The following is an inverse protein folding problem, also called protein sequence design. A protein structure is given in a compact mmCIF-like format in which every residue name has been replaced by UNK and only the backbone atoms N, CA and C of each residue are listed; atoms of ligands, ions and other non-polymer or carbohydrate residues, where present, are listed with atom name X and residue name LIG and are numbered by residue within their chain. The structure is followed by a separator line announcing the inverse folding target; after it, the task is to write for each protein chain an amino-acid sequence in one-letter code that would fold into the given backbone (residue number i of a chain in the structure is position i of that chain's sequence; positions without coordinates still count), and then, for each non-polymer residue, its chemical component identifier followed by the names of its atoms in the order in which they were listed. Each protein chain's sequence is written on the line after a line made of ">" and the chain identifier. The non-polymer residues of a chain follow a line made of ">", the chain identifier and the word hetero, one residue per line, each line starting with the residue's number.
data_IF_676607550923
#
_entry.id   IF_676607550923
#
_cell.length_a   1.000
_cell.length_b   1.000
_cell.length_c   1.000
_cell.angle_alpha   90.00
_cell.angle_beta   90.00
_cell.angle_gamma   90.00
#
_symmetry.space_group_name_H-M   'P 1'
#
loop_
_entity.id
_entity.type
_entity.pdbx_description
1 polymer ?
#
# COMPACT_ATOMS: atom_id res chain seq x y z
N UNK A 1 -0.10 27.18 -30.55
CA UNK A 1 0.32 26.75 -28.84
C UNK A 1 -0.57 26.85 -28.23
N UNK A 2 -1.67 28.58 -28.36
CA UNK A 2 -2.07 28.84 -26.73
C UNK A 2 -3.40 27.95 -26.36
N UNK A 3 -4.36 27.20 -27.46
CA UNK A 3 -4.49 26.39 -27.23
C UNK A 3 -4.83 25.14 -26.60
N UNK A 4 -3.36 24.47 -26.71
CA UNK A 4 -3.29 23.53 -25.87
C UNK A 4 -2.48 23.82 -24.34
N UNK A 5 -2.17 25.50 -24.18
CA UNK A 5 -1.81 25.09 -23.06
C UNK A 5 -2.92 26.03 -22.13
N UNK A 6 -4.15 26.40 -22.77
CA UNK A 6 -5.11 26.86 -21.76
C UNK A 6 -5.63 25.52 -21.26
N UNK A 7 -5.68 24.02 -22.39
CA UNK A 7 -6.39 22.74 -22.01
C UNK A 7 -5.56 22.01 -20.86
N UNK A 8 -4.46 22.17 -20.83
CA UNK A 8 -3.19 21.87 -19.71
C UNK A 8 -3.67 22.00 -18.59
N UNK A 9 -3.69 23.55 -18.69
CA UNK A 9 -3.84 25.00 -17.38
C UNK A 9 -4.95 24.25 -16.18
N UNK A 10 -6.56 23.85 -17.28
CA UNK A 10 -7.37 24.08 -16.92
C UNK A 10 -7.46 22.09 -16.17
N UNK A 11 -6.91 21.15 -16.58
CA UNK A 11 -6.67 19.75 -16.35
C UNK A 11 -5.98 20.08 -15.28
N UNK A 12 -4.87 20.45 -15.02
CA UNK A 12 -4.56 20.82 -13.48
C UNK A 12 -5.17 21.42 -12.08
N UNK A 13 -6.37 22.59 -12.69
CA UNK A 13 -6.83 23.15 -11.73
C UNK A 13 -7.90 22.18 -11.32
N UNK A 14 -8.65 21.02 -12.71
CA UNK A 14 -9.47 20.47 -12.43
C UNK A 14 -9.08 18.78 -11.54
N UNK A 15 -7.79 18.49 -11.71
CA UNK A 15 -6.81 17.48 -10.76
C UNK A 15 -6.90 17.92 -9.72
N UNK A 16 -6.35 19.19 -9.28
CA UNK A 16 -6.15 19.76 -7.92
C UNK A 16 -7.45 20.16 -7.13
N UNK A 17 -8.27 20.62 -7.79
CA UNK A 17 -9.96 20.63 -7.48
C UNK A 17 -10.11 19.40 -7.02
N UNK A 18 -10.32 18.01 -8.09
CA UNK A 18 -10.35 16.97 -7.44
C UNK A 18 -10.02 16.37 -6.33
N UNK A 19 -8.62 16.69 -5.82
CA UNK A 19 -8.18 16.16 -4.54
C UNK A 19 -8.54 16.67 -3.46
N UNK A 20 -9.25 18.10 -3.52
CA UNK A 20 -9.51 19.32 -2.84
C UNK A 20 -10.49 18.59 -1.85
N UNK A 21 -11.82 18.20 -3.20
CA UNK A 21 -13.14 18.12 -2.86
C UNK A 21 -13.23 16.42 -2.11
N UNK A 22 -11.98 15.76 -2.84
CA UNK A 22 -12.15 14.23 -2.37
C UNK A 22 -12.15 13.76 -0.81
N UNK A 23 -12.65 13.26 -0.42
CA UNK A 23 -12.68 12.49 0.84
C UNK A 23 -11.98 10.97 0.70
N UNK A 24 -11.87 10.40 -1.22
CA UNK A 24 -11.03 9.41 -1.64
C UNK A 24 -9.74 8.61 -1.11
N UNK A 25 -9.12 10.05 -0.58
CA UNK A 25 -7.45 9.56 -0.18
C UNK A 25 -7.40 8.34 0.72
N UNK A 26 -8.08 7.98 1.70
CA UNK A 26 -7.81 7.05 2.79
C UNK A 26 -9.48 6.36 2.94
N UNK A 27 -10.16 6.57 4.10
CA UNK A 27 -11.49 6.26 3.92
C UNK A 27 -12.12 7.35 4.45
N UNK A 28 -13.85 7.06 3.72
CA UNK A 28 -14.87 7.77 3.68
C UNK A 28 -15.52 8.12 5.22
N UNK A 29 -14.88 7.39 6.09
CA UNK A 29 -15.30 7.30 7.45
C UNK A 29 -14.61 7.74 8.48
N UNK A 30 -13.46 8.09 8.10
CA UNK A 30 -12.67 8.87 8.89
C UNK A 30 -12.14 10.97 8.52
N UNK A 31 -13.19 11.30 8.62
CA UNK A 31 -13.06 12.55 7.86
C UNK A 31 -12.00 13.40 8.39
N UNK A 32 -12.23 13.77 10.19
CA UNK A 32 -10.39 14.17 10.91
C UNK A 32 -9.47 14.23 10.29
N UNK A 33 -8.96 12.59 10.47
CA UNK A 33 -7.78 12.30 10.07
C UNK A 33 -7.29 12.63 8.49
N UNK A 34 -8.43 12.29 7.76
CA UNK A 34 -8.52 12.28 6.11
C UNK A 34 -8.74 14.11 5.58
N UNK A 35 -9.13 14.80 6.64
CA UNK A 35 -8.54 16.54 6.37
C UNK A 35 -7.54 16.46 6.80
N UNK A 36 -6.87 16.51 7.82
CA UNK A 36 -5.75 16.63 8.67
C UNK A 36 -4.77 16.19 7.34
N UNK A 37 -4.44 15.21 7.11
CA UNK A 37 -3.72 14.61 6.04
C UNK A 37 -3.60 15.46 4.91
N UNK A 38 -4.89 15.40 4.36
CA UNK A 38 -5.50 16.31 3.12
C UNK A 38 -4.48 17.82 3.16
N UNK A 39 -5.18 18.43 4.22
CA UNK A 39 -3.56 19.74 4.72
C UNK A 39 -2.19 19.70 4.76
N UNK A 40 -2.30 18.82 5.01
CA UNK A 40 -0.54 18.41 5.69
C UNK A 40 0.08 17.93 3.88
N UNK A 41 -0.27 17.28 2.98
CA UNK A 41 0.03 17.04 1.79
C UNK A 41 -0.29 18.52 1.24
N UNK A 42 -1.50 18.94 0.50
CA UNK A 42 -1.55 20.32 0.20
C UNK A 42 -0.45 21.16 0.83
N UNK A 43 -0.10 21.43 2.04
CA UNK A 43 0.77 22.69 2.90
C UNK A 43 2.25 22.52 2.08
N UNK A 44 2.68 20.84 1.94
CA UNK A 44 4.08 20.67 1.43
C UNK A 44 4.09 20.47 -0.22
N UNK A 45 3.27 19.94 -0.46
CA UNK A 45 3.09 19.89 -2.40
C UNK A 45 3.30 21.07 -2.99
N UNK A 46 2.85 22.62 -2.22
CA UNK A 46 3.41 24.14 -2.88
C UNK A 46 5.02 24.33 -3.00
N UNK A 47 5.47 23.79 -1.84
CA UNK A 47 7.21 23.86 -1.63
C UNK A 47 7.41 22.98 -2.39
N UNK A 48 6.79 21.61 -3.38
CA UNK A 48 7.55 20.35 -3.60
C UNK A 48 7.10 20.22 -4.82
N UNK A 49 7.61 20.48 -6.17
CA UNK A 49 6.68 20.09 -7.59
C UNK A 49 6.49 18.84 -7.62
N UNK A 50 7.50 17.61 -7.07
CA UNK A 50 7.62 16.50 -7.40
C UNK A 50 6.20 15.99 -6.44
N UNK A 51 5.70 16.38 -5.54
CA UNK A 51 4.72 16.00 -4.38
C UNK A 51 3.18 16.23 -5.21
N UNK A 52 3.55 18.07 -5.87
CA UNK A 52 2.13 18.07 -6.05
C UNK A 52 2.00 17.61 -7.64
N UNK A 53 2.65 16.84 -8.63
CA UNK A 53 3.06 16.25 -9.37
C UNK A 53 2.31 14.62 -9.13
N UNK A 54 2.79 14.26 -8.07
CA UNK A 54 2.25 12.82 -7.04
C UNK A 54 0.60 13.26 -7.03
N UNK A 55 0.22 14.12 -6.20
CA UNK A 55 -1.30 14.69 -6.30
C UNK A 55 -2.09 14.57 -6.79
N UNK A 56 -1.40 15.45 -8.52
CA UNK A 56 -2.41 15.26 -10.07
C UNK A 56 -3.07 13.83 -10.12
N UNK A 57 -1.14 13.06 -10.08
CA UNK A 57 -1.56 12.22 -11.04
C UNK A 57 -2.30 10.84 -10.02
N UNK A 58 -2.11 11.19 -8.63
CA UNK A 58 -3.56 10.42 -7.77
C UNK A 58 -5.03 11.12 -8.13
N UNK A 59 -5.06 12.18 -8.28
CA UNK A 59 -6.32 12.73 -8.50
C UNK A 59 -6.92 11.81 -10.21
N UNK A 60 -5.70 12.19 -11.18
CA UNK A 60 -6.18 11.82 -12.41
C UNK A 60 -6.53 10.49 -12.26
N UNK A 61 -5.54 9.34 -11.11
CA UNK A 61 -6.04 7.82 -11.44
C UNK A 61 -7.12 7.72 -11.09
N UNK A 62 -7.76 8.60 -9.75
CA UNK A 62 -9.08 8.22 -9.14
C UNK A 62 -10.27 8.81 -10.04
N UNK A 63 -9.93 9.39 -10.64
CA UNK A 63 -11.22 9.92 -11.65
C UNK A 63 -10.91 9.11 -12.85
N UNK A 64 -9.85 8.38 -13.17
CA UNK A 64 -10.34 7.52 -14.45
C UNK A 64 -11.76 6.04 -13.85
N UNK A 65 -11.34 5.99 -12.46
CA UNK A 65 -12.47 4.86 -12.28
C UNK A 65 -13.89 5.52 -11.95
N UNK A 66 -13.90 6.68 -12.17
CA UNK A 66 -15.65 7.28 -12.18
C UNK A 66 -15.73 7.76 -13.55
N UNK A 67 -15.33 7.30 -14.40
CA UNK A 67 -15.76 7.88 -15.81
C UNK A 67 -16.15 7.08 -17.43
N UNK A 68 -16.54 7.57 -17.52
CA UNK A 68 -17.01 6.73 -19.55
C UNK A 68 -15.20 5.80 -19.81
N UNK A 69 -15.44 4.58 -20.40
CA UNK A 69 -14.40 4.60 -21.13
C UNK A 69 -13.37 4.79 -21.80
N UNK A 70 -13.87 5.90 -22.34
CA UNK A 70 -12.82 6.53 -23.53
C UNK A 70 -12.26 7.42 -22.51
N UNK A 71 -12.70 8.70 -21.20
CA UNK A 71 -12.52 9.58 -20.23
C UNK A 71 -11.32 8.68 -19.87
N UNK A 72 -11.70 7.45 -19.17
CA UNK A 72 -10.93 6.48 -18.45
C UNK A 72 -9.36 6.10 -18.81
N UNK A 73 -9.31 6.15 -20.05
CA UNK A 73 -7.72 5.97 -20.75
C UNK A 73 -7.28 7.19 -21.00
N UNK A 74 -7.99 8.74 -21.22
CA UNK A 74 -7.73 9.62 -21.39
C UNK A 74 -7.00 10.27 -19.58
N UNK A 75 -7.76 9.69 -18.18
CA UNK A 75 -7.17 10.01 -17.26
C UNK A 75 -5.80 9.12 -16.79
N UNK A 76 -6.00 7.80 -17.13
CA UNK A 76 -5.12 7.32 -16.93
C UNK A 76 -3.69 7.60 -17.59
N UNK A 77 -3.56 8.18 -18.53
CA UNK A 77 -2.37 8.25 -20.18
C UNK A 77 -1.97 10.05 -18.83
N UNK A 78 -2.99 10.59 -18.26
CA UNK A 78 -2.74 11.98 -17.40
C UNK A 78 -1.59 11.54 -16.70
N UNK A 79 -1.84 10.43 -15.66
CA UNK A 79 -1.54 9.95 -14.28
C UNK A 79 -0.56 9.55 -14.76
N UNK A 80 0.05 8.82 -15.54
CA UNK A 80 1.17 8.06 -15.87
C UNK A 80 2.13 8.97 -16.06
N UNK A 81 1.47 10.35 -16.77
CA UNK A 81 2.48 11.45 -17.11
C UNK A 81 2.99 12.48 -16.18
N UNK A 82 2.57 12.54 -15.44
CA UNK A 82 2.50 13.37 -14.26
C UNK A 82 3.42 12.43 -12.82
N UNK A 83 2.85 11.06 -13.00
CA UNK A 83 3.51 10.11 -12.29
C UNK A 83 5.31 10.12 -12.81
N UNK A 84 5.39 9.91 -13.91
CA UNK A 84 6.73 9.51 -14.44
C UNK A 84 7.39 11.01 -14.15
N UNK A 85 7.14 12.24 -14.42
CA UNK A 85 7.69 13.32 -14.43
C UNK A 85 7.70 13.60 -12.88
N UNK A 86 7.16 13.15 -11.80
CA UNK A 86 7.18 13.22 -10.71
C UNK A 86 8.74 12.24 -9.83
N UNK A 87 8.21 11.09 -10.38
CA UNK A 87 9.68 10.78 -10.39
C UNK A 87 10.53 10.81 -10.74
N UNK A 88 10.71 11.27 -11.90
CA UNK A 88 12.26 12.01 -12.42
C UNK A 88 12.50 13.09 -11.93
N UNK A 89 12.10 13.82 -11.44
CA UNK A 89 11.86 14.99 -10.46
C UNK A 89 12.19 14.85 -8.81
N UNK A 90 11.70 13.54 -8.02
CA UNK A 90 11.91 13.00 -7.14
C UNK A 90 13.32 12.39 -6.90
N UNK A 91 13.95 13.36 -5.56
CA UNK A 91 15.57 12.94 -5.23
C UNK A 91 15.13 12.73 -3.78
N UNK A 92 15.27 11.38 -3.91
CA UNK A 92 14.96 11.11 -2.19
C UNK A 92 15.96 11.00 -1.60
N UNK A 93 17.14 11.65 -1.88
CA UNK A 93 18.25 11.67 -1.32
C UNK A 93 19.18 12.56 -0.90
N UNK A 94 18.57 14.30 -0.73
CA UNK A 94 19.59 14.94 -0.21
C UNK A 94 20.57 14.76 0.39
N UNK A 95 21.82 14.71 0.82
CA UNK A 95 22.72 14.28 2.14
C UNK A 95 21.78 13.96 3.40
N UNK A 96 20.98 15.52 3.47
CA UNK A 96 20.85 16.03 5.14
C UNK A 96 19.30 16.77 4.19
N UNK A 97 18.42 15.82 4.14
CA UNK A 97 16.84 16.48 4.00
C UNK A 97 16.19 17.29 4.84
N UNK A 98 16.09 18.69 4.87
CA UNK A 98 15.66 19.62 5.91
C UNK A 98 13.77 18.72 6.54
N UNK A 99 13.55 19.14 7.68
CA UNK A 99 12.38 18.98 8.32
C UNK A 99 11.37 19.00 7.49
N UNK A 100 11.20 20.03 6.79
CA UNK A 100 10.18 20.52 5.38
C UNK A 100 10.23 19.57 4.51
N UNK A 101 11.46 19.05 3.64
CA UNK A 101 11.55 18.32 2.85
C UNK A 101 11.10 16.58 3.41
N UNK A 102 11.60 16.35 4.42
CA UNK A 102 11.60 14.90 4.97
C UNK A 102 9.80 14.34 4.85
N UNK A 103 9.29 15.73 5.61
CA UNK A 103 7.80 15.24 5.34
C UNK A 103 7.27 15.09 3.66
N UNK A 104 7.39 16.07 2.71
CA UNK A 104 7.24 15.66 1.44
C UNK A 104 7.92 14.35 0.43
N UNK A 105 8.79 14.33 0.86
CA UNK A 105 9.70 12.86 0.56
C UNK A 105 8.48 11.57 0.77
N UNK A 106 8.25 11.39 2.66
CA UNK A 106 7.68 10.65 2.82
C UNK A 106 5.79 10.39 2.46
N UNK A 107 5.70 11.91 2.08
CA UNK A 107 4.20 12.03 1.66
C UNK A 107 3.89 11.36 0.19
N UNK A 108 5.10 11.80 -0.91
CA UNK A 108 5.31 11.57 -2.11
C UNK A 108 5.02 9.68 -2.00
N UNK A 109 6.01 9.63 -1.06
CA UNK A 109 6.46 7.71 -1.17
C UNK A 109 5.22 7.33 -1.17
N UNK A 110 4.46 7.25 -0.24
CA UNK A 110 2.89 6.68 0.21
C UNK A 110 2.38 7.26 -0.71
N UNK A 111 2.04 8.11 -1.76
CA UNK A 111 1.70 8.32 -2.74
C UNK A 111 2.08 7.27 -3.57
N UNK A 112 3.30 6.70 -4.36
CA UNK A 112 3.76 6.05 -4.79
C UNK A 112 3.17 4.22 -5.01
N UNK A 113 3.03 4.36 -3.12
CA UNK A 113 2.69 2.86 -2.70
C UNK A 113 1.39 2.62 -3.16
N UNK A 114 0.73 3.79 -2.78
CA UNK A 114 -1.25 3.70 -3.40
C UNK A 114 -1.42 3.23 -5.04
N UNK A 115 -0.63 3.85 -5.58
CA UNK A 115 -0.38 3.94 -7.23
C UNK A 115 -0.07 2.43 -7.35
N UNK A 116 1.30 1.77 -6.88
CA UNK A 116 1.40 0.34 -6.85
C UNK A 116 0.58 -0.57 -6.62
N UNK A 117 -0.25 -0.36 -5.29
CA UNK A 117 -1.34 -0.93 -5.24
C UNK A 117 -2.84 -1.38 -6.03
N UNK A 118 -3.10 0.36 -6.56
CA UNK A 118 -3.82 -0.13 -7.93
C UNK A 118 -3.15 -0.57 -8.83
N UNK A 119 -2.11 -0.24 -9.20
CA UNK A 119 -1.81 -1.14 -10.23
C UNK A 119 -1.84 -2.50 -10.51
N UNK A 120 -1.65 -3.18 -9.03
CA UNK A 120 -2.09 -4.86 -8.66
C UNK A 120 -3.15 -5.22 -9.08
N UNK A 121 -4.51 -4.63 -8.20
CA UNK A 121 -5.73 -4.44 -8.74
C UNK A 121 -6.09 -4.57 -9.95
N UNK A 122 -5.18 -4.00 -11.30
CA UNK A 122 -5.55 -4.25 -12.18
C UNK A 122 -5.09 -5.34 -13.38
N UNK A 123 -4.29 -6.46 -12.63
CA UNK A 123 -3.80 -7.54 -12.66
C UNK A 123 -4.25 -8.82 -13.33
N UNK A 124 -4.07 -8.91 -14.84
CA UNK A 124 -4.72 -10.44 -15.09
C UNK A 124 -4.15 -11.08 -13.81
N UNK A 125 -4.83 -12.35 -13.68
CA UNK A 125 -3.93 -13.36 -12.69
C UNK A 125 -3.06 -14.28 -13.20
N UNK A 126 -2.35 -13.88 -14.09
CA UNK A 126 -0.59 -14.43 -14.76
C UNK A 126 0.18 -14.17 -13.58
N UNK A 127 1.05 -14.97 -12.92
CA UNK A 127 2.17 -15.15 -11.66
C UNK A 127 3.24 -14.15 -12.36
N UNK A 128 3.34 -13.82 -13.25
CA UNK A 128 5.36 -13.53 -13.98
C UNK A 128 5.11 -11.85 -13.48
N UNK A 129 3.83 -11.22 -14.37
CA UNK A 129 3.63 -9.60 -14.31
C UNK A 129 3.18 -9.43 -12.53
N UNK A 130 2.29 -10.03 -12.12
CA UNK A 130 2.09 -9.67 -10.73
C UNK A 130 3.80 -9.45 -9.68
N UNK A 131 4.41 -10.90 -10.33
CA UNK A 131 5.78 -10.74 -9.29
C UNK A 131 6.65 -9.27 -9.55
N UNK A 132 6.70 -8.86 -10.98
CA UNK A 132 7.64 -7.76 -11.39
C UNK A 132 7.07 -6.88 -10.76
N UNK A 133 5.27 -6.39 -10.72
CA UNK A 133 4.95 -5.59 -9.91
C UNK A 133 5.18 -5.24 -8.58
N UNK A 134 4.56 -6.87 -7.90
CA UNK A 134 4.89 -6.77 -6.63
C UNK A 134 6.24 -6.25 -6.04
N UNK A 135 7.10 -6.91 -6.72
CA UNK A 135 8.88 -6.27 -6.37
C UNK A 135 9.48 -5.09 -6.59
N UNK A 136 8.37 -4.12 -7.39
CA UNK A 136 8.66 -2.89 -7.49
C UNK A 136 7.54 -1.94 -6.49
N UNK A 137 6.24 -2.42 -5.80
CA UNK A 137 5.83 -2.45 -4.77
C UNK A 137 6.66 -2.33 -3.14
N UNK A 138 6.75 -3.59 -3.23
CA UNK A 138 7.83 -4.13 -2.07
C UNK A 138 9.26 -2.51 -2.01
N UNK A 139 10.25 -3.11 -3.14
CA UNK A 139 10.76 -1.95 -3.70
C UNK A 139 10.47 -0.43 -3.13
N UNK A 140 9.46 0.02 -2.96
CA UNK A 140 8.91 1.76 -3.31
C UNK A 140 8.99 1.37 -1.64
N UNK A 141 8.31 0.68 -0.81
CA UNK A 141 8.07 0.53 0.37
C UNK A 141 9.72 0.75 1.26
N UNK A 142 10.62 0.23 0.86
CA UNK A 142 11.88 0.02 1.51
C UNK A 142 12.31 1.31 1.32
N UNK A 143 12.26 2.02 0.50
CA UNK A 143 12.63 3.45 0.06
C UNK A 143 12.21 4.34 1.23
N UNK A 144 10.57 4.07 1.55
CA UNK A 144 10.06 5.06 2.62
C UNK A 144 10.89 4.97 3.31
N UNK A 145 10.56 3.51 4.04
CA UNK A 145 11.30 3.06 5.39
C UNK A 145 12.45 3.57 5.52
N UNK A 146 13.55 3.71 4.99
CA UNK A 146 14.55 4.03 4.68
C UNK A 146 14.78 5.31 5.20
N UNK A 147 14.00 6.11 4.58
CA UNK A 147 14.05 8.02 4.93
C UNK A 147 13.19 8.19 6.06
N UNK A 148 12.12 7.27 6.36
CA UNK A 148 11.96 7.29 7.69
C UNK A 148 12.67 7.29 8.91
N UNK A 149 13.42 5.91 8.90
CA UNK A 149 14.48 5.76 9.92
C UNK A 149 15.54 6.08 9.83
N UNK A 150 16.37 6.40 9.02
CA UNK A 150 17.74 7.16 9.07
C UNK A 150 17.42 8.98 9.65
N UNK A 151 15.96 9.64 9.45
CA UNK A 151 15.65 10.40 9.77
C UNK A 151 14.40 10.96 10.90
N UNK A 152 14.16 9.98 11.48
CA UNK A 152 13.10 9.97 12.71
C UNK A 152 12.83 10.87 13.36
N UNK A 153 13.70 11.01 13.95
CA UNK A 153 13.69 12.43 14.74
C UNK A 153 13.19 13.70 14.24
N UNK A 154 13.66 13.90 13.03
CA UNK A 154 12.96 15.12 12.12
C UNK A 154 11.68 15.16 11.81
N UNK A 155 10.66 13.59 12.28
CA UNK A 155 9.70 14.00 12.13
C UNK A 155 8.68 14.11 13.60
N UNK A 156 10.03 14.35 14.86
CA UNK A 156 8.57 14.65 15.81
C UNK A 156 8.57 15.93 15.71
N UNK A 157 6.78 16.66 16.50
CA UNK A 157 6.75 17.77 16.30
C UNK A 157 6.46 18.25 14.77
N UNK A 158 6.23 17.38 13.80
CA UNK A 158 5.81 17.60 12.20
C UNK A 158 4.61 17.62 12.48
N UNK A 159 3.52 17.74 11.22
CA UNK A 159 1.95 17.56 11.43
C UNK A 159 2.30 16.15 11.05
N UNK A 160 2.85 15.30 10.54
CA UNK A 160 2.31 13.85 10.64
C UNK A 160 2.88 12.84 11.85
N UNK A 161 3.50 14.00 12.74
CA UNK A 161 3.76 12.69 14.31
C UNK A 161 2.52 12.00 14.43
N UNK A 162 1.66 12.18 14.45
CA UNK A 162 0.28 11.62 14.45
C UNK A 162 -0.27 10.25 14.43
N UNK A 163 0.38 9.95 12.72
CA UNK A 163 0.67 9.24 11.48
C UNK A 163 1.89 8.03 12.07
N UNK A 164 2.78 8.64 12.77
CA UNK A 164 3.76 8.14 12.99
C UNK A 164 3.85 6.96 14.47
N UNK A 165 3.25 7.66 15.99
CA UNK A 165 2.69 7.16 16.64
C UNK A 165 2.06 6.09 16.60
N UNK A 166 0.82 6.57 15.39
CA UNK A 166 -0.10 5.25 15.21
C UNK A 166 0.26 3.82 14.48
N UNK A 167 1.64 4.37 13.87
CA UNK A 167 2.54 3.42 13.30
C UNK A 167 2.99 2.24 14.20
N UNK A 168 3.93 3.12 15.15
CA UNK A 168 4.21 2.31 16.06
C UNK A 168 3.36 1.42 17.07
N UNK A 169 2.22 2.39 17.55
CA UNK A 169 1.12 1.83 18.62
C UNK A 169 0.59 0.29 17.96
N UNK A 170 0.36 0.74 16.27
CA UNK A 170 -0.01 -0.74 15.80
C UNK A 170 1.32 -1.44 15.65
N UNK A 171 2.29 -1.60 15.59
CA UNK A 171 3.47 -2.83 15.90
C UNK A 171 3.75 -3.03 17.36
N UNK A 172 3.31 -2.57 18.21
CA UNK A 172 3.27 -3.44 20.12
C UNK A 172 1.71 -4.33 19.75
N UNK A 173 0.86 -4.01 19.24
CA UNK A 173 -0.54 -5.00 19.41
C UNK A 173 0.03 -6.50 18.35
N UNK A 174 -0.61 -7.36 19.75
CA UNK A 174 -0.02 -8.63 19.03
C UNK A 174 -1.55 -9.43 19.25
N UNK A 175 -1.72 -10.34 18.10
CA UNK A 175 -2.61 -10.78 17.83
C UNK A 175 -3.16 -11.82 18.98
N UNK A 176 -4.44 -12.01 19.08
CA UNK A 176 -4.50 -12.93 20.21
C UNK A 176 -5.54 -14.20 19.57
N UNK A 177 -5.92 -13.89 18.80
CA UNK A 177 -6.77 -14.99 17.76
C UNK A 177 -5.97 -15.85 17.14
N UNK A 178 -6.67 -17.17 16.29
CA UNK A 178 -6.30 -18.50 16.18
C UNK A 178 -6.33 -18.45 14.31
N UNK A 179 -6.37 -17.76 13.61
CA UNK A 179 -6.56 -17.69 12.55
C UNK A 179 -5.42 -17.70 11.47
N UNK A 180 -4.42 -17.68 12.30
CA UNK A 180 -2.87 -17.34 11.65
C UNK A 180 -2.38 -18.92 12.44
N UNK A 181 -2.80 -19.46 13.19
CA UNK A 181 -1.93 -20.48 13.63
C UNK A 181 -1.59 -21.66 13.03
N UNK A 182 -2.18 -21.97 11.77
CA UNK A 182 -1.66 -22.56 10.79
C UNK A 182 0.18 -22.00 10.07
N UNK A 183 -0.06 -21.13 10.14
CA UNK A 183 1.07 -20.08 9.43
C UNK A 183 2.06 -19.76 10.78
N UNK A 184 1.63 -19.88 11.61
CA UNK A 184 2.57 -19.48 12.83
C UNK A 184 3.04 -21.11 12.83
N UNK A 185 2.48 -22.42 13.14
CA UNK A 185 3.25 -23.64 12.79
C UNK A 185 4.28 -24.10 11.79
N UNK A 186 3.54 -23.56 10.49
CA UNK A 186 4.20 -23.49 9.10
C UNK A 186 5.81 -22.89 9.01
N UNK A 187 6.19 -21.45 9.91
CA UNK A 187 7.01 -20.66 10.27
C UNK A 187 7.83 -21.78 11.26
N UNK A 188 7.57 -22.05 12.73
CA UNK A 188 8.28 -23.01 13.56
C UNK A 188 8.38 -23.98 12.74
N UNK A 189 8.27 -24.37 11.92
CA UNK A 189 8.73 -25.98 11.52
C UNK A 189 9.79 -25.82 10.15
N UNK A 190 9.90 -24.61 9.37
CA UNK A 190 10.73 -24.09 8.26
C UNK A 190 11.73 -24.64 9.40
N UNK A 191 12.91 -25.70 7.98
CA UNK A 191 14.26 -25.87 8.94
C UNK A 191 14.68 -24.81 7.85
N UNK A 192 14.77 -24.01 6.79
CA UNK A 192 15.15 -23.54 5.87
C UNK A 192 15.44 -21.99 6.30
N UNK A 193 14.76 -21.28 7.34
CA UNK A 193 14.64 -20.20 7.60
C UNK A 193 15.88 -20.35 9.09
N UNK A 194 16.84 -18.89 8.87
CA UNK A 194 17.38 -18.56 10.04
C UNK A 194 16.14 -17.85 11.39
N UNK A 195 17.11 -17.93 12.28
CA UNK A 195 16.46 -17.31 13.68
C UNK A 195 16.05 -15.71 13.43
N UNK A 196 16.54 -15.24 12.82
CA UNK A 196 16.14 -13.66 12.31
C UNK A 196 14.68 -13.51 11.38
N UNK A 197 14.85 -14.34 10.01
CA UNK A 197 13.73 -14.49 9.18
C UNK A 197 12.85 -15.19 9.98
N UNK A 198 12.65 -16.35 10.66
CA UNK A 198 11.31 -16.44 11.77
C UNK A 198 10.82 -15.54 12.72
N UNK A 199 11.60 -14.73 13.17
CA UNK A 199 11.22 -13.57 14.29
C UNK A 199 10.13 -12.33 12.94
N UNK A 200 11.06 -11.93 11.96
CA UNK A 200 10.32 -11.17 10.87
C UNK A 200 8.93 -11.76 10.48
N UNK A 201 8.81 -12.89 9.93
CA UNK A 201 7.71 -13.77 9.79
C UNK A 201 6.33 -13.44 10.61
N UNK A 202 6.97 -14.34 12.14
CA UNK A 202 6.34 -13.87 13.37
C UNK A 202 5.62 -12.51 13.49
N UNK A 203 6.32 -11.05 13.20
CA UNK A 203 6.12 -10.02 13.36
C UNK A 203 4.97 -9.62 12.35
N UNK A 204 5.09 -10.53 11.40
CA UNK A 204 4.39 -10.15 9.76
C UNK A 204 3.20 -10.67 9.62
N UNK A 205 2.61 -12.00 10.91
CA UNK A 205 1.71 -12.80 10.73
C UNK A 205 0.62 -12.10 12.06
N UNK A 206 1.53 -11.36 13.32
CA UNK A 206 1.10 -10.98 14.30
C UNK A 206 -0.06 -9.38 14.00
N UNK A 207 0.64 -8.79 12.65
CA UNK A 207 0.14 -7.64 12.41
C UNK A 207 -1.28 -8.22 11.61
N UNK A 208 -1.27 -9.33 10.67
CA UNK A 208 -2.46 -9.71 10.10
C UNK A 208 -3.43 -10.75 11.43
N UNK A 209 -3.07 -11.12 12.14
CA UNK A 209 -4.07 -11.87 13.15
C UNK A 209 -4.61 -10.53 13.84
N UNK A 210 -3.79 -9.43 14.34
CA UNK A 210 -4.54 -7.88 14.93
C UNK A 210 -5.75 -7.59 14.54
N UNK A 211 -5.43 -7.35 13.04
CA UNK A 211 -6.60 -7.36 12.00
C UNK A 211 -7.68 -8.14 11.91
N UNK A 212 -7.35 -9.36 11.88
CA UNK A 212 -8.25 -10.20 12.06
C UNK A 212 -9.34 -10.55 13.07
N UNK A 213 -8.54 -10.82 14.70
CA UNK A 213 -9.39 -10.34 15.71
C UNK A 213 -10.59 -9.41 16.03
N UNK A 214 -10.42 -8.28 15.07
CA UNK A 214 -10.95 -6.94 15.11
C UNK A 214 -12.61 -7.02 14.19
N UNK A 215 -11.92 -7.79 13.28
CA UNK A 215 -12.91 -7.96 11.88
C UNK A 215 -14.22 -9.21 12.35
N UNK A 216 -15.48 -8.43 12.33
CA UNK A 216 -16.61 -9.32 12.57
C UNK A 216 -16.90 -9.20 11.41
N UNK A 217 -17.24 -10.68 10.99
CA UNK A 217 -18.10 -11.00 9.32
C UNK A 217 -19.77 -10.58 9.58
N UNK A 218 -19.50 -9.74 7.90
CA UNK A 218 -20.65 -9.01 7.83
C UNK A 218 -20.95 -7.98 8.22
N UNK A 219 -19.71 -7.20 9.11
CA UNK A 219 -19.81 -5.99 9.31
C UNK A 219 -18.91 -4.93 8.94
N UNK A 220 -19.07 -3.80 8.69
CA UNK A 220 -18.17 -2.95 8.02
C UNK A 220 -16.85 -2.80 9.02
N UNK A 221 -15.87 -3.19 8.56
CA UNK A 221 -14.41 -2.91 8.80
C UNK A 221 -13.95 -1.85 9.64
N UNK A 222 -13.93 -2.09 11.07
CA UNK A 222 -13.25 -0.78 11.54
C UNK A 222 -12.19 0.38 10.81
N UNK A 223 -11.93 1.54 10.73
CA UNK A 223 -11.19 2.32 10.33
C UNK A 223 -9.46 1.76 10.20
N UNK A 224 -9.12 1.74 11.66
CA UNK A 224 -8.02 1.58 11.74
C UNK A 224 -7.69 0.38 11.41
N UNK A 225 -8.54 -0.36 11.11
CA UNK A 225 -8.12 -2.02 10.31
C UNK A 225 -7.63 -1.62 8.87
N UNK A 226 -8.28 -0.60 8.41
CA UNK A 226 -8.27 -0.27 7.31
C UNK A 226 -6.83 0.19 7.34
N UNK A 227 -6.17 1.25 8.36
CA UNK A 227 -5.44 1.86 8.19
C UNK A 227 -4.09 0.81 8.32
N UNK A 228 -4.26 0.03 9.36
CA UNK A 228 -3.31 -1.42 10.08
C UNK A 228 -3.57 -2.47 8.29
N UNK A 229 -3.53 -2.53 7.87
CA UNK A 229 -4.10 -3.10 6.79
C UNK A 229 -3.08 -2.42 4.92
N UNK A 230 -3.30 -1.11 5.30
CA UNK A 230 -3.01 -0.53 4.27
C UNK A 230 -1.00 -0.26 4.31
N UNK A 231 -0.97 -0.02 5.76
CA UNK A 231 -0.20 0.58 6.16
C UNK A 231 0.95 -1.16 6.39
N UNK A 232 0.80 -2.02 6.32
CA UNK A 232 1.10 -3.37 6.72
C UNK A 232 2.49 -3.51 5.92
N UNK A 233 2.96 -3.22 4.37
CA UNK A 233 3.97 -3.40 4.11
C UNK A 233 5.19 -2.85 4.11
N UNK A 234 4.60 -1.46 4.54
CA UNK A 234 5.57 -0.42 5.94
C UNK A 234 5.94 -0.85 7.16
N UNK A 235 5.16 -1.43 7.63
CA UNK A 235 5.54 -2.09 9.01
C UNK A 235 6.25 -3.46 9.17
N UNK A 236 6.10 -4.22 8.33
CA UNK A 236 7.12 -5.72 8.09
C UNK A 236 8.74 -5.28 8.00
N UNK A 237 8.91 -6.02 8.81
CA UNK A 237 10.82 -6.25 8.81
C UNK A 237 11.26 -5.86 7.64
N UNK A 238 12.54 -5.57 7.23
CA UNK A 238 13.73 -5.74 6.20
C UNK A 238 13.60 -6.81 6.34
N UNK A 239 13.97 -8.12 6.57
CA UNK A 239 14.47 -9.47 6.19
C UNK A 239 12.67 -10.13 5.93
N UNK A 240 11.52 -9.76 5.98
CA UNK A 240 10.12 -10.47 5.61
C UNK A 240 10.10 -10.38 3.89
N UNK A 241 10.58 -8.76 4.00
CA UNK A 241 10.85 -8.05 2.38
C UNK A 241 11.68 -8.84 1.98
N UNK A 242 13.10 -8.98 2.16
CA UNK A 242 13.94 -10.20 1.55
C UNK A 242 13.13 -11.61 1.04
N UNK A 243 12.83 -12.09 1.94
CA UNK A 243 11.96 -13.67 2.03
C UNK A 243 11.18 -13.55 1.09
N UNK A 244 10.04 -12.19 0.86
CA UNK A 244 9.14 -11.93 -0.17
C UNK A 244 9.97 -11.61 -1.80
N UNK A 245 10.58 -10.82 -2.00
CA UNK A 245 11.81 -10.90 -3.15
C UNK A 245 12.35 -12.14 -3.70
N UNK A 246 12.45 -13.26 -2.59
CA UNK A 246 13.43 -14.39 -2.78
C UNK A 246 12.47 -15.30 -3.10
N UNK A 247 11.10 -14.60 -3.19
CA UNK A 247 9.85 -16.07 -3.59
C UNK A 247 9.64 -17.01 -2.55
N UNK A 248 10.37 -16.78 -1.57
CA UNK A 248 10.12 -17.67 -0.37
C UNK A 248 8.95 -18.62 0.03
N UNK A 249 8.49 -19.79 -0.17
CA UNK A 249 7.27 -20.29 0.06
C UNK A 249 6.58 -19.98 0.95
N UNK A 250 7.02 -19.91 2.61
CA UNK A 250 6.36 -19.47 3.86
C UNK A 250 6.26 -18.25 3.89
N UNK A 251 7.19 -17.09 3.42
CA UNK A 251 7.09 -15.60 3.18
C UNK A 251 5.54 -15.14 2.24
N UNK A 252 5.52 -16.25 1.04
CA UNK A 252 4.35 -16.20 0.35
C UNK A 252 3.18 -16.48 0.61
N UNK A 253 3.20 -17.70 1.24
CA UNK A 253 2.22 -17.71 2.06
C UNK A 253 1.32 -17.01 3.19
N UNK A 254 2.54 -16.35 3.93
CA UNK A 254 1.86 -15.03 4.61
C UNK A 254 1.34 -13.56 4.26
N UNK A 255 1.94 -13.72 2.58
CA UNK A 255 1.36 -12.44 1.64
C UNK A 255 -0.07 -13.05 1.22
N UNK A 256 -0.42 -14.30 0.92
CA UNK A 256 -1.52 -14.90 0.88
C UNK A 256 -2.84 -14.32 1.77
N UNK A 257 -1.82 -14.58 2.97
CA UNK A 257 -3.16 -14.35 4.50
C UNK A 257 -3.20 -12.64 4.55
N UNK A 258 -2.06 -11.92 4.06
CA UNK A 258 -2.03 -10.50 4.06
C UNK A 258 -3.10 -10.17 2.53
N UNK A 259 -3.60 -10.65 1.47
CA UNK A 259 -4.25 -10.59 0.37
C UNK A 259 -5.65 -11.20 0.82
N UNK A 260 -6.06 -11.92 2.14
CA UNK A 260 -7.49 -12.03 2.43
C UNK A 260 -7.45 -10.92 3.04
N UNK A 261 -6.93 -10.14 4.28
CA UNK A 261 -7.59 -9.09 4.85
C UNK A 261 -7.39 -7.95 4.14
N UNK A 262 -6.69 -7.85 2.94
CA UNK A 262 -6.86 -6.53 2.16
C UNK A 262 -8.14 -6.66 1.44
N UNK A 263 -8.58 -8.09 0.88
CA UNK A 263 -9.96 -7.84 0.24
C UNK A 263 -11.61 -7.66 1.39
N UNK A 264 -10.74 -7.65 2.24
CA UNK A 264 -11.89 -6.86 3.50
C UNK A 264 -11.58 -5.50 2.93
N UNK A 265 -10.93 -4.70 2.40
CA UNK A 265 -11.18 -3.10 1.80
C UNK A 265 -11.00 -3.07 0.39
N UNK A 266 -11.95 -4.02 -0.27
CA UNK A 266 -11.74 -4.31 -1.53
C UNK A 266 -12.98 -3.13 -1.57
N UNK A 267 -13.72 -2.25 -0.93
CA UNK A 267 -14.68 -1.21 -1.69
C UNK A 267 -13.98 0.13 -1.60
N UNK A 268 -12.48 0.08 -0.83
CA UNK A 268 -12.01 1.25 -1.54
C UNK A 268 -11.36 0.91 -2.65
N UNK A 269 -11.68 2.34 -3.75
CA UNK A 269 -10.77 2.47 -4.92
C UNK A 269 -9.85 2.46 -5.27
N UNK A 270 -8.65 2.32 -4.54
CA UNK A 270 -7.46 2.09 -4.60
C UNK A 270 -6.97 0.27 -4.73
N UNK A 271 -7.89 -0.46 -3.59
CA UNK A 271 -7.58 -1.68 -3.37
C UNK A 271 -8.10 -2.89 -4.43
N UNK A 272 -9.46 -2.24 -4.80
CA UNK A 272 -10.16 -3.23 -5.57
C UNK A 272 -9.91 -4.80 -5.18
N UNK A 273 -10.15 -5.40 -5.99
CA UNK A 273 -9.38 -6.88 -6.19
C UNK A 273 -7.91 -7.26 -6.22
N UNK A 274 -7.07 -6.50 -5.52
CA UNK A 274 -5.89 -6.25 -5.27
C UNK A 274 -5.82 -8.09 -4.61
N UNK A 275 -6.46 -7.77 -3.26
CA UNK A 275 -6.01 -8.98 -2.29
C UNK A 275 -6.88 -10.24 -3.07
N UNK A 276 -7.83 -10.57 -3.71
CA UNK A 276 -7.98 -11.76 -4.20
C UNK A 276 -6.97 -11.73 -5.76
N UNK A 277 -5.82 -10.98 -5.90
CA UNK A 277 -5.15 -11.25 -7.04
C UNK A 277 -4.09 -11.45 -6.67
N UNK A 278 -3.37 -11.11 -5.79
CA UNK A 278 -2.57 -11.74 -4.71
C UNK A 278 -2.78 -12.94 -4.80
N UNK A 279 -3.52 -13.65 -3.74
CA UNK A 279 -3.78 -15.05 -3.74
C UNK A 279 -4.06 -15.57 -4.65
N UNK A 280 -4.33 -15.36 -5.63
CA UNK A 280 -4.83 -16.04 -6.90
C UNK A 280 -3.05 -16.23 -7.39
N UNK A 281 -2.41 -15.18 -7.71
CA UNK A 281 -0.83 -15.65 -7.93
C UNK A 281 -0.04 -16.29 -7.52
N UNK A 282 0.02 -16.09 -5.76
CA UNK A 282 0.43 -17.10 -5.12
C UNK A 282 0.08 -18.56 -5.12
N UNK A 283 -1.09 -18.53 -5.39
CA UNK A 283 -1.49 -20.14 -5.17
C UNK A 283 -1.12 -20.94 -6.46
N UNK A 284 -1.13 -20.33 -7.66
CA UNK A 284 -0.59 -20.42 -9.14
C UNK A 284 1.04 -20.62 -8.80
N UNK A 285 1.27 -19.79 -8.37
CA UNK A 285 2.82 -20.01 -8.44
C UNK A 285 3.28 -21.04 -7.49
N UNK A 286 2.74 -21.43 -6.20
CA UNK A 286 3.10 -22.54 -5.30
C UNK A 286 2.74 -23.89 -5.82
N UNK A 287 1.76 -23.81 -6.38
CA UNK A 287 0.61 -25.08 -6.76
C UNK A 287 0.23 -25.98 -5.92
N UNK A 288 0.50 -27.29 -6.20
CA UNK A 288 -0.52 -28.12 -5.26
C UNK A 288 0.03 -28.66 -3.79
N UNK A 289 1.36 -28.08 -3.76
CA UNK A 289 1.83 -28.65 -3.09
C UNK A 289 1.47 -28.38 -1.27
N UNK A 290 1.35 -26.78 -1.69
CA UNK A 290 1.00 -25.70 -0.85
C UNK A 290 -0.70 -25.57 -0.27
N UNK A 291 -0.80 -26.15 -0.95
CA UNK A 291 -2.49 -26.22 -0.92
C UNK A 291 -3.19 -25.78 0.26
N UNK A 292 -2.94 -26.96 1.26
CA UNK A 292 -3.21 -27.04 2.79
C UNK A 292 -2.77 -25.62 3.56
N UNK A 293 -2.00 -24.81 3.18
CA UNK A 293 -1.82 -23.60 3.82
C UNK A 293 -2.59 -22.62 3.13
N UNK A 294 -2.45 -22.84 1.71
CA UNK A 294 -3.09 -21.83 1.52
C UNK A 294 -5.13 -21.62 1.13
N UNK A 295 -5.56 -22.34 1.81
CA UNK A 295 -6.88 -23.04 2.25
C UNK A 295 -7.87 -21.84 2.30
N UNK A 296 -7.36 -21.60 3.38
CA UNK A 296 -8.03 -20.16 4.50
C UNK A 296 -8.07 -19.14 3.32
N UNK A 297 -6.89 -18.35 2.74
CA UNK A 297 -7.28 -17.65 2.07
C UNK A 297 -7.48 -17.36 0.86
N UNK A 298 -7.78 -18.59 0.49
CA UNK A 298 -8.15 -18.72 -0.32
C UNK A 298 -10.05 -18.41 -0.63
N UNK A 299 -10.43 -19.32 0.30
CA UNK A 299 -11.59 -19.31 0.88
C UNK A 299 -12.12 -18.08 1.26
N UNK A 300 -11.43 -17.10 1.96
CA UNK A 300 -11.68 -16.05 1.97
C UNK A 300 -11.79 -14.64 1.07
N UNK A 301 -11.16 -14.67 0.10
CA UNK A 301 -11.64 -14.48 -1.48
C UNK A 301 -12.11 -14.90 -2.13
N UNK A 302 -12.91 -16.18 -2.16
CA UNK A 302 -13.66 -16.38 -2.96
C UNK A 302 -13.02 -16.96 -4.50
N UNK A 303 -11.83 -18.24 -3.90
CA UNK A 303 -11.00 -18.49 -5.07
C UNK A 303 -11.10 -20.39 -4.87
N UNK A 304 -11.83 -20.98 -6.08
CA UNK A 304 -11.73 -22.30 -5.58
C UNK A 304 -10.39 -22.80 -5.21
N UNK A 305 -10.77 -23.65 -3.66
CA UNK A 305 -9.28 -24.88 -3.07
C UNK A 305 -9.15 -25.77 -4.17
N UNK A 306 -7.76 -26.35 -4.45
CA UNK A 306 -7.69 -27.43 -4.84
C UNK A 306 -7.85 -28.66 -4.30
#
# INVERSE_FOLDING_TARGET
>A
MEKHHGSHHQLIVQLFNHFIQGTFLFIDKDTIFTDQLKKTVLSNAFSNPYLMHGVLAFSARHMSTQTSPERSRYYLNQSTKLQTWAVSNFNPAPPEPSQDNCVALFLFSSLLCIHGLTDIALLDLDPEPFFIRFGHYFGLQRGVRTIIGDHWSRFEGSEIQNLLQWCELATMKKGQGSDCDSIRRLVAQSTDLSPEAVEACHLAIEQVQCVLDECIPHQPVPVHCVYLTLAWPLLVPEKMVDLLVLRRPAALIILAYYGAILELCRDLWMVGHAGKNIVHAIKVYLGPTWASWLRWPCDAVGIETP
#
